data_IF_013481813241
#
_entry.id   IF_013481813241
#
_cell.length_a   1.000
_cell.length_b   1.000
_cell.length_c   1.000
_cell.angle_alpha   90.00
_cell.angle_beta   90.00
_cell.angle_gamma   90.00
#
_symmetry.space_group_name_H-M   'P 1'
#
loop_
_entity.id
_entity.type
_entity.pdbx_description
1 polymer ?
#
# COMPACT_ATOMS: atom_id res chain seq x y z
N UNK A 1 10.75 9.26 18.84
CA UNK A 1 11.10 8.05 19.15
C UNK A 1 10.13 7.72 18.43
N UNK A 2 10.56 6.23 17.67
CA UNK A 2 9.90 5.89 16.78
C UNK A 2 9.41 4.04 17.11
N UNK A 3 9.03 3.60 17.03
CA UNK A 3 8.47 1.97 17.77
C UNK A 3 8.59 1.19 16.38
N UNK A 4 8.71 0.01 16.04
CA UNK A 4 8.01 -1.30 15.48
C UNK A 4 7.66 -2.22 16.11
N UNK A 5 6.59 -3.53 15.80
CA UNK A 5 6.12 -4.07 16.39
C UNK A 5 5.86 -5.47 15.08
N UNK A 6 5.23 -6.38 15.61
CA UNK A 6 5.51 -7.63 14.41
C UNK A 6 4.13 -8.01 14.33
N UNK A 7 3.66 -8.44 13.12
CA UNK A 7 2.01 -9.17 12.58
C UNK A 7 1.90 -10.28 11.59
N UNK A 8 1.73 -11.35 12.48
CA UNK A 8 1.64 -12.42 11.62
C UNK A 8 0.68 -12.66 10.91
N UNK A 9 0.34 -12.10 9.14
CA UNK A 9 -0.71 -12.47 8.70
C UNK A 9 -0.85 -13.57 7.83
N UNK A 10 -1.76 -14.33 7.10
CA UNK A 10 -1.81 -15.19 6.49
C UNK A 10 -0.77 -15.20 4.66
N UNK A 11 -0.42 -14.19 4.34
CA UNK A 11 -0.05 -14.17 3.31
C UNK A 11 1.80 -13.72 3.92
N UNK A 12 2.57 -13.91 5.26
CA UNK A 12 3.81 -13.38 6.06
C UNK A 12 3.81 -12.28 7.03
N UNK A 13 4.67 -12.79 7.54
CA UNK A 13 5.03 -11.81 8.69
C UNK A 13 5.01 -10.21 8.18
N UNK A 14 4.44 -9.46 9.11
CA UNK A 14 4.36 -7.79 8.45
C UNK A 14 4.91 -7.14 9.40
N UNK A 15 5.94 -6.23 9.27
CA UNK A 15 6.55 -5.05 10.46
C UNK A 15 5.68 -3.85 10.36
N UNK A 16 5.36 -3.43 11.34
CA UNK A 16 4.59 -2.20 11.92
C UNK A 16 5.64 -1.37 12.53
N UNK A 17 5.82 -0.25 11.89
CA UNK A 17 6.04 1.06 12.31
C UNK A 17 5.30 2.18 12.52
N UNK A 18 5.94 3.28 13.65
CA UNK A 18 4.99 4.20 14.61
C UNK A 18 5.85 5.14 15.10
N UNK A 19 5.36 6.62 15.20
CA UNK A 19 5.79 7.43 15.87
C UNK A 19 5.48 7.65 17.37
N UNK A 20 4.42 6.48 17.56
CA UNK A 20 4.27 7.09 18.61
C UNK A 20 2.47 7.09 18.92
N UNK A 21 2.29 7.96 17.50
CA UNK A 21 0.94 8.65 17.74
C UNK A 21 -0.13 8.03 16.32
N UNK A 22 0.83 7.66 15.56
CA UNK A 22 0.43 7.57 13.85
C UNK A 22 1.34 6.04 13.09
N UNK A 23 0.84 5.74 12.34
CA UNK A 23 1.77 4.89 11.65
C UNK A 23 2.84 5.51 10.70
N UNK A 24 3.86 4.63 10.49
CA UNK A 24 4.42 5.49 10.00
C UNK A 24 4.98 4.35 8.93
N UNK A 25 4.81 3.23 8.94
CA UNK A 25 5.23 1.89 8.19
C UNK A 25 4.53 1.00 8.77
N UNK A 26 4.34 0.05 7.60
CA UNK A 26 3.36 -1.29 7.33
C UNK A 26 4.35 -2.22 5.80
N UNK A 27 5.01 -3.11 6.00
CA UNK A 27 5.93 -3.87 5.12
C UNK A 27 5.48 -5.52 5.24
N UNK A 28 5.31 -6.16 4.30
CA UNK A 28 5.71 -7.64 4.33
C UNK A 28 7.20 -7.72 4.48
N UNK A 29 7.62 -8.63 5.38
CA UNK A 29 9.14 -8.67 5.77
C UNK A 29 9.71 -9.24 4.37
N UNK A 30 10.73 -8.52 3.67
CA UNK A 30 11.52 -9.15 2.92
C UNK A 30 10.88 -8.25 1.35
N UNK A 31 9.76 -7.76 1.83
CA UNK A 31 9.42 -6.98 0.44
C UNK A 31 10.60 -5.72 -0.16
N UNK A 32 10.20 -5.23 -1.47
CA UNK A 32 10.91 -4.12 -1.99
C UNK A 32 10.68 -3.33 -0.79
N UNK A 33 11.66 -2.07 -0.93
CA UNK A 33 11.83 -1.17 0.22
C UNK A 33 11.19 -1.41 1.37
N UNK A 34 11.36 -2.19 1.86
CA UNK A 34 11.11 -2.49 3.17
C UNK A 34 12.19 -2.31 4.41
N UNK A 35 11.07 -1.30 5.26
CA UNK A 35 11.94 -0.34 5.99
C UNK A 35 12.19 1.06 5.96
N UNK A 36 11.73 1.28 4.65
CA UNK A 36 11.91 2.84 4.00
C UNK A 36 11.63 4.13 5.04
N UNK A 37 11.17 4.01 5.67
CA UNK A 37 10.73 4.75 7.15
C UNK A 37 11.23 4.45 8.42
N UNK A 38 11.96 3.00 8.42
CA UNK A 38 12.24 2.73 9.91
C UNK A 38 13.23 2.79 10.12
N UNK A 39 13.79 3.73 11.37
CA UNK A 39 15.35 4.19 11.45
C UNK A 39 15.86 3.10 12.21
N UNK A 40 17.21 2.64 11.95
CA UNK A 40 17.94 1.28 12.92
C UNK A 40 17.54 1.57 14.65
N UNK A 41 17.95 2.39 15.01
CA UNK A 41 17.53 2.71 16.05
C UNK A 41 15.40 2.47 16.84
N UNK A 42 15.28 2.37 15.50
CA UNK A 42 13.62 1.69 16.00
C UNK A 42 13.17 1.13 17.62
N UNK A 43 12.74 1.24 18.77
CA UNK A 43 12.35 0.14 19.54
C UNK A 43 11.42 -0.66 19.21
N UNK A 44 11.72 -1.51 19.74
CA UNK A 44 10.50 -2.94 19.79
C UNK A 44 9.94 -2.73 20.80
N UNK A 45 8.12 -2.49 21.36
CA UNK A 45 7.62 -2.14 22.43
C UNK A 45 5.95 -1.55 21.11
N UNK A 46 4.91 -1.07 21.91
CA UNK A 46 3.63 -1.28 21.69
C UNK A 46 3.36 -0.20 21.93
N UNK A 47 2.65 0.22 20.97
CA UNK A 47 1.93 2.05 21.22
C UNK A 47 0.04 2.02 20.91
N UNK A 48 -0.48 2.71 20.69
CA UNK A 48 -2.19 2.49 21.01
C UNK A 48 -2.33 2.44 19.38
N UNK A 49 -1.61 2.88 18.25
CA UNK A 49 -1.79 3.19 17.01
C UNK A 49 -1.44 1.07 16.39
N UNK A 50 -0.57 0.41 17.23
CA UNK A 50 -0.42 -0.63 16.82
C UNK A 50 -1.36 -1.70 16.86
N UNK A 51 -2.20 -1.37 18.04
CA UNK A 51 -3.77 -2.38 18.50
C UNK A 51 -4.35 -1.90 17.49
N UNK A 52 -4.63 -0.54 17.19
CA UNK A 52 -5.76 0.02 16.12
C UNK A 52 -5.41 -0.84 14.56
N UNK A 53 -3.92 -0.82 13.92
CA UNK A 53 -3.50 -1.62 12.98
C UNK A 53 -3.68 -2.89 13.05
N UNK A 54 -3.51 -3.50 14.40
CA UNK A 54 -3.27 -5.44 14.42
C UNK A 54 -5.19 -5.77 14.14
N UNK A 55 -6.42 -4.84 14.73
CA UNK A 55 -7.54 -5.19 14.52
C UNK A 55 -7.78 -4.64 13.08
N UNK A 56 -7.27 -3.63 12.45
CA UNK A 56 -7.13 -3.57 11.20
C UNK A 56 -7.07 -4.43 9.93
N UNK A 57 -6.00 -5.13 10.89
CA UNK A 57 -5.45 -6.34 9.95
C UNK A 57 -6.37 -7.59 9.73
N UNK A 58 -6.21 -7.78 11.16
CA UNK A 58 -7.46 -8.69 11.52
C UNK A 58 -8.85 -8.65 10.93
N UNK A 59 -9.58 -7.69 10.88
CA UNK A 59 -10.82 -7.59 10.23
C UNK A 59 -10.56 -8.02 8.32
N UNK A 60 -9.72 -6.93 7.90
CA UNK A 60 -8.79 -7.34 6.54
C UNK A 60 -8.34 -8.45 6.26
N UNK A 61 -7.92 -9.59 6.93
CA UNK A 61 -7.56 -11.06 6.97
C UNK A 61 -9.08 -12.01 6.69
N UNK A 62 -9.49 -11.84 7.82
CA UNK A 62 -10.87 -12.21 7.94
C UNK A 62 -11.50 -12.04 6.57
N UNK A 63 -11.67 -10.81 5.45
CA UNK A 63 -12.40 -10.84 4.42
C UNK A 63 -13.39 -9.82 4.58
N UNK A 64 -13.66 -9.05 5.57
CA UNK A 64 -13.97 -8.13 5.63
C UNK A 64 -13.02 -6.54 5.40
N UNK A 65 -14.44 -5.68 4.79
CA UNK A 65 -13.80 -4.40 4.71
C UNK A 65 -13.65 -3.77 6.22
N UNK A 66 -12.21 -3.35 6.57
CA UNK A 66 -12.31 -2.45 7.71
C UNK A 66 -12.99 -1.57 7.67
N UNK A 67 -13.72 -1.03 8.81
CA UNK A 67 -14.43 0.36 8.69
C UNK A 67 -13.88 1.67 9.31
N UNK A 68 -12.13 1.27 9.02
CA UNK A 68 -11.73 2.56 9.74
C UNK A 68 -10.59 2.67 9.70
N UNK A 69 -9.92 3.67 9.74
CA UNK A 69 -8.28 4.18 9.17
C UNK A 69 -7.66 4.40 10.44
N UNK A 70 -6.51 3.58 10.81
CA UNK A 70 -5.46 3.88 11.55
C UNK A 70 -4.86 5.31 11.45
N UNK A 71 -4.38 6.18 12.30
CA UNK A 71 -3.86 7.77 11.92
C UNK A 71 -2.35 7.34 11.12
N UNK A 72 -2.49 7.93 9.79
CA UNK A 72 -1.18 7.88 9.41
C UNK A 72 -0.25 8.91 9.13
N UNK A 73 1.12 8.70 9.02
CA UNK A 73 2.06 9.78 8.83
C UNK A 73 3.06 10.07 7.79
N UNK A 74 3.07 10.52 7.14
CA UNK A 74 3.71 10.49 5.97
C UNK A 74 4.78 11.80 5.72
N UNK A 75 6.03 11.20 5.79
CA UNK A 75 7.69 12.36 5.72
C UNK A 75 7.53 11.77 4.25
N UNK A 76 7.00 12.32 3.34
CA UNK A 76 7.74 12.54 2.12
C UNK A 76 7.41 13.48 1.22
N UNK A 77 7.22 13.83 -0.31
CA UNK A 77 6.85 14.78 -1.08
C UNK A 77 6.04 14.96 -1.17
N UNK A 78 5.04 16.90 -1.90
CA UNK A 78 4.08 16.93 -2.12
C UNK A 78 3.40 15.76 -3.49
N UNK A 79 3.74 14.88 -4.31
CA UNK A 79 3.95 14.16 -4.85
C UNK A 79 3.52 13.06 -4.71
N UNK A 80 4.11 12.89 -4.29
CA UNK A 80 4.08 11.04 -3.33
C UNK A 80 2.43 11.37 -2.16
N UNK A 81 2.60 12.36 -1.46
CA UNK A 81 1.70 12.29 -0.32
C UNK A 81 -0.13 12.42 -1.54
N UNK A 82 -0.10 13.08 -2.57
CA UNK A 82 -1.20 13.03 -3.50
C UNK A 82 -1.52 12.41 -4.08
N UNK A 83 -0.58 11.05 -4.40
CA UNK A 83 -0.83 9.33 -5.10
C UNK A 83 -1.12 8.53 -4.18
N UNK A 84 -0.84 8.80 -2.84
CA UNK A 84 -1.18 7.98 -1.63
C UNK A 84 -2.47 8.23 -0.74
N UNK A 85 -2.94 10.01 -1.38
CA UNK A 85 -4.33 10.11 -0.90
C UNK A 85 -5.08 9.90 -2.16
N UNK A 86 -4.35 9.51 -3.06
CA UNK A 86 -5.91 8.74 -3.94
C UNK A 86 -5.87 7.35 -4.13
N UNK A 87 -4.58 6.51 -3.59
CA UNK A 87 -5.08 5.50 -3.28
C UNK A 87 -5.94 4.69 -2.21
N UNK A 88 -5.96 5.94 -0.72
CA UNK A 88 -7.10 6.05 0.07
C UNK A 88 -8.28 6.34 -0.46
N UNK A 89 -8.65 6.73 -1.53
CA UNK A 89 -9.64 6.61 -1.90
C UNK A 89 -10.09 5.86 -3.23
N UNK A 90 -9.63 4.82 -3.42
CA UNK A 90 -9.70 3.31 -4.24
C UNK A 90 -10.95 2.48 -3.23
N UNK A 91 -12.02 1.91 -3.37
CA UNK A 91 -12.87 1.09 -2.21
C UNK A 91 -12.13 0.06 -2.85
N UNK A 92 -12.39 -0.90 -1.53
CA UNK A 92 -11.88 -2.36 -1.19
C UNK A 92 -12.57 -2.96 -2.18
N UNK A 93 -12.27 -3.87 -3.00
CA UNK A 93 -12.88 -4.93 -4.37
C UNK A 93 -12.43 -3.88 -5.57
N UNK A 94 -12.10 -2.81 -5.77
CA UNK A 94 -12.05 -2.07 -6.93
C UNK A 94 -10.70 -2.02 -7.19
N UNK A 95 -10.52 -1.70 -8.95
CA UNK A 95 -9.14 -1.49 -9.19
C UNK A 95 -8.48 -0.32 -10.10
N UNK A 96 -7.73 0.48 -9.78
CA UNK A 96 -7.65 1.79 -10.71
C UNK A 96 -6.11 1.34 -11.82
N UNK A 97 -6.45 2.44 -12.20
CA UNK A 97 -5.18 2.40 -13.48
C UNK A 97 -4.10 3.31 -12.52
N UNK A 98 -2.63 3.31 -13.22
CA UNK A 98 -1.35 4.11 -13.15
C UNK A 98 -2.10 5.55 -14.00
N UNK A 99 -2.55 5.58 -15.09
CA UNK A 99 -2.93 6.26 -15.90
C UNK A 99 -4.15 7.11 -15.33
N UNK A 100 -5.21 6.73 -14.84
CA UNK A 100 -6.26 7.27 -13.96
C UNK A 100 -5.89 8.08 -12.84
N UNK A 101 -5.03 7.44 -11.67
CA UNK A 101 -3.91 8.35 -11.13
C UNK A 101 -3.50 9.40 -11.47
N UNK A 102 -2.69 9.37 -12.52
CA UNK A 102 -1.88 10.61 -13.13
C UNK A 102 -2.83 11.37 -13.62
N UNK A 103 -4.32 11.10 -14.59
CA UNK A 103 -5.51 12.14 -14.59
C UNK A 103 -6.07 12.50 -13.47
N UNK A 104 -5.81 12.37 -12.20
CA UNK A 104 -6.23 12.92 -11.17
C UNK A 104 -5.86 14.25 -10.29
N UNK A 105 -4.53 13.68 -10.69
CA UNK A 105 -3.23 14.17 -10.09
C UNK A 105 -3.29 15.43 -10.90
N UNK A 106 -3.10 15.12 -12.68
CA UNK A 106 -2.78 16.43 -13.28
C UNK A 106 -4.15 17.66 -13.07
N UNK A 107 -5.32 16.50 -12.67
CA UNK A 107 -6.46 17.86 -12.33
C UNK A 107 -6.19 18.83 -10.62
N UNK A 108 -5.35 17.68 -10.15
CA UNK A 108 -5.07 18.51 -8.38
C UNK A 108 -4.05 19.62 -8.56
N UNK A 109 -3.05 19.47 -9.56
CA UNK A 109 -1.77 20.17 -9.66
C UNK A 109 -1.67 20.64 -10.63
N UNK A 110 -3.14 21.51 -11.65
CA UNK A 110 -3.12 22.28 -12.84
C UNK A 110 -1.89 21.58 -13.72
N UNK A 111 -1.10 20.71 -14.15
CA UNK A 111 -0.27 20.45 -14.81
C UNK A 111 -0.39 18.92 -15.36
N UNK A 112 0.48 18.14 -16.52
CA UNK A 112 0.10 16.80 -17.09
C UNK A 112 1.13 16.06 -15.64
N UNK A 113 0.71 15.07 -15.42
CA UNK A 113 1.09 13.80 -14.83
C UNK A 113 1.53 12.45 -15.69
N UNK A 114 3.07 11.98 -15.35
CA UNK A 114 2.91 10.57 -16.25
C UNK A 114 2.30 9.47 -15.27
N UNK A 115 2.23 8.47 -16.16
CA UNK A 115 2.16 6.78 -15.34
C UNK A 115 3.29 6.38 -14.77
N UNK A 116 4.17 6.79 -15.41
CA UNK A 116 5.58 6.07 -14.92
C UNK A 116 6.06 6.93 -13.33
N UNK A 117 6.23 8.34 -13.27
CA UNK A 117 5.88 9.00 -12.46
C UNK A 117 5.02 8.65 -11.24
N UNK A 118 3.81 8.39 -11.64
CA UNK A 118 3.04 7.55 -10.68
C UNK A 118 3.07 6.23 -10.12
N UNK A 119 3.74 5.51 -10.83
CA UNK A 119 4.22 3.87 -11.10
C UNK A 119 5.09 3.72 -9.79
N UNK A 120 6.04 4.56 -9.93
CA UNK A 120 7.44 5.41 -9.29
C UNK A 120 6.96 5.51 -7.48
N UNK A 121 6.02 6.66 -7.20
CA UNK A 121 5.28 6.87 -6.21
C UNK A 121 4.19 5.71 -5.71
N UNK A 122 3.61 4.79 -5.76
CA UNK A 122 2.78 4.13 -5.68
C UNK A 122 3.56 2.61 -5.33
N UNK A 123 4.69 2.80 -5.84
CA UNK A 123 6.09 1.13 -5.33
C UNK A 123 6.23 2.15 -4.39
N UNK A 124 6.98 3.07 -4.01
CA UNK A 124 7.09 2.97 -2.64
C UNK A 124 6.70 3.67 -1.82
N UNK A 125 5.10 3.07 -1.96
CA UNK A 125 4.46 3.08 -0.57
C UNK A 125 4.60 2.55 0.92
N UNK A 126 4.98 3.44 1.95
CA UNK A 126 5.31 2.51 2.90
C UNK A 126 4.63 2.08 3.56
N UNK A 127 3.15 2.42 3.87
CA UNK A 127 2.21 1.45 4.24
C UNK A 127 1.33 1.00 3.11
N UNK A 128 1.79 -0.24 3.42
CA UNK A 128 1.25 -1.24 2.34
C UNK A 128 -0.32 -1.83 2.86
N UNK A 129 -1.20 -2.25 2.03
CA UNK A 129 -2.56 -3.00 2.35
C UNK A 129 -3.47 -1.33 3.23
N UNK A 130 -3.28 -0.61 3.96
CA UNK A 130 -3.95 0.28 4.57
C UNK A 130 -4.17 1.52 3.42
N UNK A 131 -2.66 1.82 2.87
CA UNK A 131 -2.71 2.90 1.46
C UNK A 131 -2.52 2.03 0.43
N UNK A 132 -3.85 1.37 -0.11
CA UNK A 132 -3.71 0.21 -1.19
C UNK A 132 -3.27 0.12 -2.49
N UNK A 133 -2.30 0.27 -2.70
CA UNK A 133 -1.12 0.10 -3.44
C UNK A 133 -1.51 -1.04 -4.76
N UNK A 134 -2.02 -2.32 -4.04
CA UNK A 134 -2.01 -3.63 -4.49
C UNK A 134 -3.15 -3.72 -5.62
N UNK A 135 -3.80 -2.28 -5.34
CA UNK A 135 -5.53 -1.83 -6.07
C UNK A 135 -5.23 -1.49 -7.46
N UNK A 136 -3.76 -1.05 -7.90
CA UNK A 136 -2.81 -0.35 -8.95
C UNK A 136 -2.75 -1.41 -9.79
N UNK A 137 -3.12 -1.30 -11.10
CA UNK A 137 -2.92 -2.25 -12.14
C UNK A 137 -3.00 -1.40 -13.37
N UNK A 138 -2.44 -2.02 -14.31
CA UNK A 138 -2.06 -1.46 -15.60
C UNK A 138 -2.95 -1.07 -16.27
N UNK A 139 -2.93 -0.58 -17.56
CA UNK A 139 -4.55 0.04 -18.43
C UNK A 139 -4.28 -1.34 -19.36
N UNK A 140 -3.89 -2.35 -19.76
CA UNK A 140 -4.07 -3.32 -20.29
C UNK A 140 -5.19 -4.40 -19.32
N UNK A 141 -4.61 -4.33 -17.62
CA UNK A 141 -4.95 -5.55 -16.77
C UNK A 141 -4.14 -6.23 -16.32
N UNK A 142 -2.80 -5.63 -16.67
CA UNK A 142 -1.52 -6.43 -16.17
C UNK A 142 -1.18 -6.17 -14.64
N UNK A 143 -0.80 -7.04 -13.72
CA UNK A 143 -0.93 -7.29 -12.42
C UNK A 143 0.73 -6.89 -12.48
N UNK A 144 1.32 -5.34 -12.59
CA UNK A 144 2.29 -5.23 -12.61
C UNK A 144 2.88 -4.64 -11.42
N UNK A 145 4.19 -4.54 -10.54
CA UNK A 145 4.97 -3.00 -9.93
C UNK A 145 3.73 -3.52 -8.50
N UNK A 146 4.10 -4.45 -7.76
CA UNK A 146 3.54 -4.21 -6.60
C UNK A 146 5.06 -5.09 -5.49
N UNK A 147 5.10 -3.95 -4.17
CA UNK A 147 6.52 -4.38 -3.48
C UNK A 147 6.59 -5.12 -3.23
N UNK A 148 5.22 -5.86 -2.59
CA UNK A 148 5.09 -7.47 -1.73
C UNK A 148 5.33 -8.43 -2.76
N UNK A 149 4.96 -8.18 -4.08
CA UNK A 149 5.05 -9.58 -4.82
C UNK A 149 3.84 -9.94 -5.45
N UNK A 150 4.25 -10.44 -6.74
CA UNK A 150 2.75 -10.28 -7.68
C UNK A 150 2.07 -11.37 -7.27
N UNK A 151 2.43 -12.20 -6.63
CA UNK A 151 1.78 -13.45 -5.84
C UNK A 151 1.01 -12.72 -4.83
N UNK A 152 1.28 -12.08 -3.78
CA UNK A 152 0.41 -11.18 -2.62
C UNK A 152 -0.79 -10.73 -3.32
N UNK A 153 -0.23 -9.88 -4.06
CA UNK A 153 -0.90 -8.52 -5.20
C UNK A 153 -2.30 -9.77 -5.55
N UNK A 154 -1.82 -10.76 -6.03
CA UNK A 154 -3.20 -11.76 -6.71
C UNK A 154 -4.06 -12.32 -5.05
N UNK A 155 -3.16 -12.67 -4.52
CA UNK A 155 -4.50 -13.36 -3.32
C UNK A 155 -5.09 -11.87 -2.71
N UNK A 156 -4.29 -11.04 -2.11
CA UNK A 156 -5.22 -9.73 -1.98
C UNK A 156 -6.48 -9.18 -2.76
N UNK A 157 -6.10 -8.99 -3.92
CA UNK A 157 -7.78 -8.66 -4.74
C UNK A 157 -8.47 -9.55 -4.78
N UNK A 158 -8.04 -10.84 -4.64
CA UNK A 158 -9.24 -12.36 -4.53
C UNK A 158 -9.59 -12.41 -3.24
N UNK A 159 -8.96 -12.15 -2.53
CA UNK A 159 -9.16 -12.02 -0.65
C UNK A 159 -10.64 -10.48 -0.62
N UNK A 160 -10.47 -9.76 -1.65
CA UNK A 160 -10.97 -8.22 -1.68
C UNK A 160 -12.61 -8.65 -2.30
N UNK A 161 -12.40 -9.71 -3.11
CA UNK A 161 -13.68 -10.35 -3.87
C UNK A 161 -13.12 -9.15 -4.84
N UNK A 162 -11.93 -8.52 -5.46
CA UNK A 162 -12.51 -7.81 -6.63
C UNK A 162 -12.04 -8.89 -8.20
N UNK A 163 -12.81 -7.97 -8.91
CA UNK A 163 -13.24 -7.86 -10.66
C UNK A 163 -11.93 -8.71 -10.93
N UNK A 164 -11.89 -10.16 -11.17
CA UNK A 164 -10.14 -10.73 -11.72
C UNK A 164 -10.29 -11.03 -13.61
N UNK A 165 -11.50 -10.40 -13.54
CA UNK A 165 -11.70 -10.31 -15.40
C UNK A 165 -10.91 -9.64 -16.22
N UNK A 166 -10.13 -10.02 -17.11
CA UNK A 166 -9.50 -9.16 -17.78
C UNK A 166 -8.12 -8.67 -16.78
N UNK A 167 -8.11 -9.07 -15.84
CA UNK A 167 -6.71 -9.16 -15.20
C UNK A 167 -5.87 -10.44 -15.56
N UNK A 168 -4.17 -9.98 -15.32
CA UNK A 168 -3.12 -11.41 -15.92
C UNK A 168 -1.72 -10.72 -15.46
N UNK A 169 -1.10 -11.72 -15.24
CA UNK A 169 0.45 -11.76 -14.72
C UNK A 169 1.01 -11.59 -16.22
N UNK A 170 1.89 -10.72 -16.43
CA UNK A 170 2.44 -10.43 -17.39
C UNK A 170 3.60 -11.69 -17.48
N UNK A 171 4.45 -11.81 -18.79
CA UNK A 171 4.97 -13.12 -18.96
C UNK A 171 6.84 -12.27 -18.95
N UNK A 172 6.48 -10.69 -19.36
CA UNK A 172 8.01 -9.90 -18.66
C UNK A 172 7.63 -8.88 -18.16
N UNK A 173 8.64 -8.18 -17.75
CA UNK A 173 8.56 -6.99 -17.40
C UNK A 173 7.50 -6.40 -16.39
N UNK A 174 7.77 -6.95 -15.14
CA UNK A 174 7.56 -6.16 -13.93
C UNK A 174 8.06 -5.43 -13.21
N UNK A 175 8.18 -4.24 -14.10
CA UNK A 175 9.38 -3.36 -13.47
C UNK A 175 8.07 -2.46 -12.15
N UNK A 176 9.12 -2.23 -10.89
CA UNK A 176 9.03 -1.35 -10.22
C UNK A 176 10.19 -0.61 -10.12
#
# INVERSE_FOLDING_TARGET
MTYRASYLSPLGAITLASDGKALTGLWFDGQKYFGSTLPQQAETGDCPVFAQAKRWLDSYFAGEKPGFTPPLHWMTTPFRRAVWEILLTVPYGCTTTYGQIAAQLADRMGKPQSAQAVGGAVGHNPISLIVPCHRVVGADGSLTGYAGGIDRKVKLLVLERANMSGLFIPARGTAL
#
